data_IF_707998713402
#
_entry.id   IF_707998713402
#
_cell.length_a   1.000
_cell.length_b   1.000
_cell.length_c   1.000
_cell.angle_alpha   90.00
_cell.angle_beta   90.00
_cell.angle_gamma   90.00
#
_symmetry.space_group_name_H-M   'P 1'
#
loop_
_entity.id
_entity.type
_entity.pdbx_description
1 polymer ?
#
# COMPACT_ATOMS: atom_id res chain seq x y z
N UNK A 1 48.03 -64.41 -22.75
CA UNK A 1 47.76 -63.60 -21.63
C UNK A 1 47.12 -62.34 -22.07
N UNK A 2 45.69 -62.18 -21.85
CA UNK A 2 45.32 -61.00 -22.33
C UNK A 2 44.62 -60.36 -21.19
N UNK A 3 44.90 -58.98 -21.07
CA UNK A 3 44.49 -58.42 -19.86
C UNK A 3 43.16 -57.11 -20.35
N UNK A 4 42.17 -57.22 -19.70
CA UNK A 4 41.26 -56.61 -20.57
C UNK A 4 40.88 -55.30 -19.59
N UNK A 5 40.87 -54.54 -20.14
CA UNK A 5 40.89 -53.06 -19.33
C UNK A 5 38.86 -52.89 -19.65
N UNK A 6 38.55 -52.75 -18.43
CA UNK A 6 37.05 -52.21 -17.67
C UNK A 6 37.20 -51.15 -17.65
N UNK A 7 37.19 -50.11 -18.26
CA UNK A 7 36.36 -48.63 -18.21
C UNK A 7 35.03 -48.15 -17.69
N UNK A 8 34.99 -48.05 -16.26
CA UNK A 8 34.24 -47.55 -15.44
C UNK A 8 33.90 -45.93 -16.12
N UNK A 9 32.40 -45.80 -16.91
CA UNK A 9 31.90 -44.60 -17.05
C UNK A 9 31.47 -44.00 -15.49
N UNK A 10 31.81 -43.31 -14.75
CA UNK A 10 31.02 -42.17 -13.87
C UNK A 10 29.99 -41.47 -15.03
N UNK A 11 29.07 -41.41 -14.36
CA UNK A 11 27.47 -40.66 -15.33
C UNK A 11 27.44 -39.83 -13.83
N UNK A 12 27.91 -38.18 -14.01
CA UNK A 12 27.58 -37.07 -13.13
C UNK A 12 26.41 -36.54 -13.40
N UNK A 13 25.06 -36.70 -12.88
CA UNK A 13 24.18 -36.65 -12.54
C UNK A 13 23.95 -35.17 -12.40
N UNK A 14 23.69 -33.94 -13.42
CA UNK A 14 23.43 -32.34 -12.58
C UNK A 14 22.23 -32.46 -12.28
N UNK A 15 22.02 -32.46 -11.00
CA UNK A 15 20.74 -32.45 -9.93
C UNK A 15 20.49 -30.47 -10.10
N UNK A 16 19.81 -30.28 -11.25
CA UNK A 16 18.87 -29.10 -11.57
C UNK A 16 17.89 -29.08 -10.33
N UNK A 17 18.85 -28.08 -8.99
CA UNK A 17 17.96 -27.36 -8.50
C UNK A 17 17.04 -26.13 -8.86
N UNK A 18 15.60 -27.06 -9.25
CA UNK A 18 14.44 -25.50 -9.19
C UNK A 18 14.10 -24.99 -8.08
N UNK A 19 14.53 -23.76 -7.85
CA UNK A 19 13.88 -23.40 -6.49
C UNK A 19 12.86 -22.27 -7.05
N UNK A 20 12.07 -23.13 -6.41
CA UNK A 20 10.50 -23.02 -6.38
C UNK A 20 10.45 -21.64 -5.23
N UNK A 21 10.39 -20.46 -5.71
CA UNK A 21 10.37 -19.20 -4.82
C UNK A 21 8.78 -19.71 -3.95
N UNK A 22 9.38 -19.78 -3.11
CA UNK A 22 7.28 -19.91 -2.11
C UNK A 22 7.69 -18.39 -1.75
N UNK A 23 6.10 -18.09 -2.42
CA UNK A 23 5.59 -16.99 -2.08
C UNK A 23 4.98 -16.98 -0.75
N UNK A 24 5.72 -16.37 -0.22
CA UNK A 24 5.71 -15.97 1.22
C UNK A 24 4.52 -15.85 1.56
N UNK A 25 3.58 -15.99 2.33
CA UNK A 25 2.48 -15.30 2.76
C UNK A 25 2.63 -13.61 2.92
N UNK A 26 2.10 -12.96 2.14
CA UNK A 26 2.00 -11.09 2.22
C UNK A 26 1.23 -10.70 4.05
N UNK A 27 2.36 -11.08 4.39
CA UNK A 27 1.95 -10.26 5.94
C UNK A 27 1.74 -8.71 6.25
N UNK A 28 0.89 -7.99 6.69
CA UNK A 28 0.36 -7.16 6.92
C UNK A 28 2.20 -5.73 7.25
N UNK A 29 2.53 -5.27 7.27
CA UNK A 29 3.80 -4.39 7.46
C UNK A 29 3.60 -4.14 9.26
N UNK A 30 4.44 -4.38 9.96
CA UNK A 30 4.18 -4.26 11.62
C UNK A 30 4.63 -2.82 11.73
N UNK A 31 4.24 -2.17 13.61
CA UNK A 31 4.53 -1.34 13.81
C UNK A 31 5.81 -1.18 14.27
N UNK A 32 6.55 -0.29 14.35
CA UNK A 32 8.06 -0.60 14.58
C UNK A 32 8.74 -0.20 13.24
N UNK A 33 8.29 -0.79 12.06
CA UNK A 33 9.00 -0.99 10.98
C UNK A 33 8.87 -0.17 9.63
N UNK A 34 10.06 -0.41 8.96
CA UNK A 34 9.80 0.72 7.79
C UNK A 34 8.89 0.21 6.79
N UNK A 35 8.02 1.30 6.65
CA UNK A 35 7.02 0.81 5.81
C UNK A 35 7.39 0.99 4.13
N UNK A 36 6.98 -0.27 3.50
CA UNK A 36 7.55 -0.59 2.16
C UNK A 36 7.30 0.85 1.46
N UNK A 37 8.59 0.88 0.36
CA UNK A 37 8.44 2.01 -0.57
C UNK A 37 7.60 1.70 -1.70
N UNK A 38 7.39 2.51 -2.35
CA UNK A 38 6.21 2.74 -3.62
C UNK A 38 6.20 4.07 -4.52
N UNK A 39 6.36 3.68 -6.10
CA UNK A 39 6.07 4.64 -6.81
C UNK A 39 4.94 4.24 -7.31
N UNK A 40 3.89 5.28 -7.10
CA UNK A 40 2.70 5.05 -7.98
C UNK A 40 2.47 6.23 -8.63
N UNK A 41 1.57 6.27 -9.28
CA UNK A 41 0.96 7.51 -10.53
C UNK A 41 -0.39 8.00 -9.94
N UNK A 42 -0.52 9.03 -10.20
CA UNK A 42 -1.80 9.80 -9.35
C UNK A 42 -2.57 10.24 -10.71
N UNK A 43 -3.59 10.43 -10.11
CA UNK A 43 -4.66 11.20 -11.54
C UNK A 43 -4.14 12.14 -12.71
N UNK A 44 -3.17 13.14 -12.04
CA UNK A 44 -2.30 14.10 -13.36
C UNK A 44 -1.45 13.91 -13.77
N UNK A 45 -0.94 12.20 -13.82
CA UNK A 45 0.07 11.58 -14.43
C UNK A 45 1.53 11.61 -13.96
N UNK A 46 1.18 12.50 -12.31
CA UNK A 46 2.84 12.32 -11.68
C UNK A 46 3.44 11.26 -11.18
N UNK A 47 4.26 11.07 -10.52
CA UNK A 47 4.40 9.87 -9.92
C UNK A 47 4.74 10.55 -8.77
N UNK A 48 4.80 9.69 -7.58
CA UNK A 48 4.84 9.83 -5.88
C UNK A 48 5.46 8.55 -5.71
N UNK A 49 6.40 8.76 -4.65
CA UNK A 49 7.31 7.80 -4.36
C UNK A 49 7.13 8.08 -2.65
N UNK A 50 6.61 7.33 -1.79
CA UNK A 50 6.64 7.36 0.11
C UNK A 50 7.62 8.46 0.11
N UNK A 51 9.09 8.12 -0.47
CA UNK A 51 10.62 8.67 -0.35
C UNK A 51 9.96 10.03 -0.17
N UNK A 52 9.34 10.64 -1.06
CA UNK A 52 8.93 12.19 -1.46
C UNK A 52 8.74 12.58 -0.16
N UNK A 53 8.28 11.83 0.66
CA UNK A 53 7.45 12.59 1.93
C UNK A 53 8.57 12.21 3.39
N UNK A 54 9.82 12.03 3.30
CA UNK A 54 10.44 11.67 4.81
C UNK A 54 10.30 13.16 5.03
N UNK A 55 10.34 13.42 6.18
CA UNK A 55 10.20 14.65 7.04
C UNK A 55 8.99 14.91 7.50
N UNK A 56 7.85 14.36 6.68
CA UNK A 56 6.49 14.25 7.30
C UNK A 56 5.36 13.36 7.65
N UNK A 57 4.43 13.32 8.52
CA UNK A 57 3.81 12.13 8.37
C UNK A 57 2.85 12.01 7.50
N UNK A 58 2.68 10.74 7.38
CA UNK A 58 1.49 9.92 6.10
C UNK A 58 0.45 9.57 6.48
N UNK A 59 -0.55 9.96 5.87
CA UNK A 59 -1.41 8.77 6.25
C UNK A 59 -2.11 8.23 5.16
N UNK A 60 -1.68 7.29 5.19
CA UNK A 60 -1.22 6.19 3.49
C UNK A 60 -2.91 4.85 4.00
N UNK A 61 -4.05 5.62 3.11
CA UNK A 61 -4.95 4.91 3.24
C UNK A 61 -5.52 4.07 2.28
N UNK A 62 -5.68 2.83 2.10
CA UNK A 62 -5.99 1.71 1.26
C UNK A 62 -7.57 1.62 1.16
N UNK A 63 -8.50 1.65 -0.34
CA UNK A 63 -9.84 1.96 -0.44
C UNK A 63 -10.26 0.78 -1.34
N UNK A 64 -11.52 0.27 -1.20
CA UNK A 64 -11.89 -0.92 -2.87
C UNK A 64 -11.86 -0.13 -4.16
N UNK A 65 -12.38 0.98 -3.91
CA UNK A 65 -13.08 1.79 -5.85
C UNK A 65 -13.55 2.85 -5.52
N UNK A 66 -13.22 3.52 -6.23
CA UNK A 66 -14.01 4.95 -6.64
C UNK A 66 -15.11 5.25 -6.83
N UNK A 67 -15.47 5.64 -6.48
CA UNK A 67 -17.04 6.18 -7.17
C UNK A 67 -17.96 5.70 -5.96
N UNK A 68 -17.53 4.42 -5.37
CA UNK A 68 -18.70 3.96 -4.37
C UNK A 68 -18.79 4.40 -3.17
N UNK A 69 -20.12 4.13 -2.69
CA UNK A 69 -20.77 4.92 -1.53
C UNK A 69 -19.38 5.19 -0.29
N UNK A 70 -18.98 3.89 0.18
CA UNK A 70 -18.26 4.17 1.58
C UNK A 70 -16.53 4.35 1.26
N UNK A 71 -16.28 4.37 -0.15
CA UNK A 71 -15.59 4.84 -0.30
C UNK A 71 -15.52 6.87 -0.66
N UNK A 72 -16.74 6.79 -0.98
CA UNK A 72 -16.91 8.31 -1.53
C UNK A 72 -17.19 9.12 0.15
N UNK A 73 -17.72 8.09 0.89
CA UNK A 73 -17.64 9.16 2.23
C UNK A 73 -16.16 9.19 3.31
N UNK A 74 -15.93 8.30 2.91
CA UNK A 74 -14.52 7.96 3.35
C UNK A 74 -13.45 9.54 2.93
N UNK A 75 -13.21 9.60 1.57
CA UNK A 75 -12.73 10.60 0.92
C UNK A 75 -13.58 12.07 1.29
N UNK A 76 -14.58 12.06 1.12
CA UNK A 76 -15.20 13.24 1.85
C UNK A 76 -14.62 13.89 3.07
N UNK A 77 -14.71 12.60 3.95
CA UNK A 77 -14.50 13.22 5.52
C UNK A 77 -12.87 13.70 5.73
N UNK A 78 -11.81 12.55 5.02
CA UNK A 78 -10.63 13.17 4.81
C UNK A 78 -10.47 14.35 4.24
N UNK A 79 -11.53 15.31 3.04
CA UNK A 79 -11.28 16.27 2.38
C UNK A 79 -11.32 17.49 3.13
N UNK A 80 -12.97 16.87 4.40
CA UNK A 80 -13.27 17.68 5.14
C UNK A 80 -12.39 18.49 6.10
N UNK A 81 -11.27 17.18 6.41
CA UNK A 81 -10.26 17.30 7.84
C UNK A 81 -8.50 17.69 7.04
N UNK A 82 -9.06 17.56 5.86
CA UNK A 82 -7.27 18.23 5.19
C UNK A 82 -6.27 19.07 5.88
N UNK A 83 -7.40 20.10 5.94
CA UNK A 83 -6.79 21.87 6.65
C UNK A 83 -5.60 21.20 7.50
N UNK A 84 -6.62 20.20 8.91
CA UNK A 84 -6.10 20.08 9.97
C UNK A 84 -4.62 18.92 9.82
N UNK A 85 -4.86 18.11 9.06
CA UNK A 85 -3.70 17.15 8.80
C UNK A 85 -2.39 17.78 8.23
N UNK A 86 -2.78 18.75 7.18
CA UNK A 86 -1.68 19.77 6.65
C UNK A 86 -1.11 20.53 8.11
N UNK A 87 -1.68 21.20 8.91
CA UNK A 87 -1.62 22.29 10.06
C UNK A 87 -0.49 20.61 10.87
N UNK A 88 -1.35 19.38 11.19
CA UNK A 88 -0.13 18.48 11.87
C UNK A 88 0.98 18.43 11.54
N UNK A 89 1.06 18.71 9.61
CA UNK A 89 2.64 18.28 8.99
C UNK A 89 1.77 17.09 7.99
N UNK A 90 1.26 17.25 8.22
CA UNK A 90 0.44 15.14 7.82
C UNK A 90 -0.47 15.33 6.49
N UNK A 91 -0.08 14.64 5.27
CA UNK A 91 -0.42 14.35 4.16
C UNK A 91 -0.96 13.07 3.92
N UNK A 92 -1.99 13.23 3.15
CA UNK A 92 -3.27 12.28 3.00
C UNK A 92 -2.79 11.69 1.69
N UNK A 93 -2.45 10.38 1.69
CA UNK A 93 -2.26 9.67 0.31
C UNK A 93 -3.54 8.33 0.41
N UNK A 94 -4.01 8.06 -1.11
CA UNK A 94 -5.27 7.43 -1.39
C UNK A 94 -4.61 6.02 -2.08
N UNK A 95 -4.78 5.16 -1.44
CA UNK A 95 -4.26 4.00 -3.14
C UNK A 95 -5.82 3.08 -3.36
N UNK A 96 -6.11 2.60 -4.61
CA UNK A 96 -6.45 1.81 -4.94
C UNK A 96 -6.33 0.93 -6.38
N UNK A 97 -6.92 0.11 -7.06
CA UNK A 97 -6.74 -0.73 -7.54
C UNK A 97 -7.08 0.16 -9.04
N UNK A 98 -7.96 1.48 -8.66
CA UNK A 98 -8.40 1.65 -9.85
C UNK A 98 -7.19 2.84 -10.57
N UNK A 99 -7.79 3.10 -12.25
CA UNK A 99 -6.60 3.69 -12.87
C UNK A 99 -6.52 4.90 -12.47
N UNK A 100 -4.95 5.49 -12.89
CA UNK A 100 -4.99 7.09 -12.98
C UNK A 100 -5.89 8.11 -13.46
N UNK A 101 -6.60 7.91 -14.46
CA UNK A 101 -7.96 8.38 -15.26
C UNK A 101 -9.49 8.07 -14.09
N UNK A 102 -9.22 7.31 -13.83
CA UNK A 102 -10.39 7.22 -12.54
C UNK A 102 -10.55 8.09 -11.39
N UNK A 103 -8.91 7.96 -10.96
CA UNK A 103 -8.88 9.23 -9.18
C UNK A 103 -9.12 10.47 -10.03
N UNK A 104 -8.56 10.83 -11.24
CA UNK A 104 -8.62 12.54 -11.62
C UNK A 104 -9.99 12.97 -11.75
N UNK A 105 -11.18 11.38 -12.24
CA UNK A 105 -12.54 11.70 -11.92
C UNK A 105 -12.84 12.03 -11.36
N UNK A 106 -12.36 11.11 -9.92
CA UNK A 106 -13.05 11.19 -8.45
C UNK A 106 -12.52 12.19 -8.00
N UNK A 107 -11.27 12.67 -7.95
CA UNK A 107 -10.69 13.88 -7.31
C UNK A 107 -11.65 15.32 -7.91
N UNK A 108 -11.87 15.09 -9.10
CA UNK A 108 -12.49 16.15 -10.19
C UNK A 108 -13.91 15.96 -9.15
N UNK A 109 -14.31 14.83 -9.18
CA UNK A 109 -16.03 14.86 -8.81
C UNK A 109 -16.55 15.18 -7.09
N UNK A 110 -15.13 14.67 -6.24
CA UNK A 110 -15.89 14.87 -5.22
C UNK A 110 -14.72 16.56 -4.52
N UNK A 111 -14.22 17.05 -5.14
CA UNK A 111 -13.49 18.51 -4.82
C UNK A 111 -11.86 17.52 -4.06
N UNK A 112 -11.54 16.61 -4.70
CA UNK A 112 -10.38 16.17 -3.41
C UNK A 112 -9.23 17.01 -3.66
N UNK A 113 -8.44 17.32 -2.78
CA UNK A 113 -6.99 17.88 -3.01
C UNK A 113 -5.80 17.28 -2.62
N UNK A 114 -6.10 16.26 -1.72
CA UNK A 114 -5.11 15.32 -1.52
C UNK A 114 -5.08 14.71 -2.62
N UNK A 115 -3.92 13.65 -2.50
CA UNK A 115 -3.44 12.72 -4.28
C UNK A 115 -3.88 10.86 -3.62
N UNK A 116 -4.75 10.61 -4.70
CA UNK A 116 -5.47 9.31 -5.21
C UNK A 116 -3.71 8.56 -6.02
N UNK A 117 -3.54 7.88 -5.78
CA UNK A 117 -2.34 6.43 -5.84
C UNK A 117 -3.18 5.55 -6.81
N UNK A 118 -2.79 5.05 -8.28
CA UNK A 118 -3.52 4.07 -8.54
C UNK A 118 -2.44 2.84 -8.64
N UNK A 119 -2.67 1.99 -7.74
CA UNK A 119 -2.32 0.39 -8.03
C UNK A 119 -2.99 -0.67 -9.02
N UNK A 120 -2.89 -0.46 -10.24
CA UNK A 120 -4.18 -1.06 -10.93
C UNK A 120 -3.67 -2.70 -10.79
N UNK A 121 -2.64 -2.91 -10.50
CA UNK A 121 -1.77 -4.74 -10.81
C UNK A 121 -2.37 -5.31 -8.94
N UNK A 122 -2.58 -4.50 -8.11
CA UNK A 122 -2.63 -4.30 -6.61
C UNK A 122 -1.10 -4.89 -6.15
N UNK A 123 -0.28 -4.36 -6.03
CA UNK A 123 0.92 -5.00 -5.93
C UNK A 123 1.53 -4.21 -4.72
N UNK A 124 1.49 -3.02 -4.89
CA UNK A 124 1.28 -2.00 -3.57
C UNK A 124 0.77 -2.37 -2.52
N UNK A 125 -0.83 -2.36 -2.55
CA UNK A 125 -1.80 -3.07 -1.66
C UNK A 125 -1.47 -4.56 -1.05
N UNK A 126 -1.01 -5.59 -2.01
CA UNK A 126 -0.44 -6.50 -1.46
C UNK A 126 0.98 -6.29 -0.50
N UNK A 127 2.04 -5.56 -0.77
CA UNK A 127 3.06 -5.45 -0.24
C UNK A 127 2.33 -4.77 1.27
N UNK A 128 1.39 -4.06 1.80
CA UNK A 128 0.80 -3.60 2.61
C UNK A 128 -0.02 -4.81 3.40
N UNK A 129 -0.35 -5.55 2.89
CA UNK A 129 -1.61 -6.89 3.19
C UNK A 129 -2.85 -5.84 3.50
N UNK A 130 -3.09 -5.24 2.44
CA UNK A 130 -4.11 -4.42 2.01
C UNK A 130 -4.76 -4.71 1.18
N UNK A 131 -4.81 -6.46 0.70
CA UNK A 131 -5.40 -6.81 -0.58
C UNK A 131 -6.60 -7.60 0.05
N UNK A 132 -8.10 -7.62 -1.08
CA UNK A 132 -8.88 -8.41 -1.12
C UNK A 132 -9.09 -9.28 -2.46
N UNK A 133 -10.31 -10.29 -2.34
CA UNK A 133 -10.86 -11.14 -3.27
C UNK A 133 -12.19 -10.31 -3.02
N UNK A 134 -12.57 -10.06 -3.65
CA UNK A 134 -14.01 -9.81 -4.16
C UNK A 134 -14.59 -9.91 -5.63
N UNK A 135 -15.17 -11.28 -6.00
CA UNK A 135 -15.92 -12.30 -6.81
C UNK A 135 -14.70 -12.45 -7.76
N UNK A 136 -13.89 -13.07 -7.31
CA UNK A 136 -12.34 -13.19 -8.67
C UNK A 136 -11.57 -11.73 -8.85
N UNK A 137 -12.22 -10.77 -8.32
CA UNK A 137 -11.29 -9.40 -8.70
C UNK A 137 -10.39 -9.06 -7.16
N UNK A 138 -8.89 -8.70 -7.52
CA UNK A 138 -8.48 -8.28 -6.53
C UNK A 138 -8.98 -6.77 -6.04
N UNK A 139 -8.80 -6.25 -5.06
CA UNK A 139 -9.34 -4.99 -4.75
C UNK A 139 -8.22 -4.40 -3.39
N UNK A 140 -7.94 -3.41 -3.44
CA UNK A 140 -8.00 -3.14 -1.96
C UNK A 140 -8.41 -3.25 -0.77
N UNK A 141 -7.90 -3.37 0.35
CA UNK A 141 -8.83 -3.79 1.62
C UNK A 141 -8.70 -2.45 2.45
N UNK A 142 -10.02 -2.33 3.19
CA UNK A 142 -9.70 -0.97 3.78
C UNK A 142 -9.10 -0.85 5.06
N UNK A 143 -7.66 -0.39 4.78
CA UNK A 143 -6.37 -0.47 5.51
C UNK A 143 -5.81 0.79 5.57
N UNK A 144 -5.36 1.55 6.98
CA UNK A 144 -5.18 2.35 6.53
C UNK A 144 -3.38 2.39 7.66
N UNK A 145 -2.66 3.22 7.44
CA UNK A 145 -1.67 3.08 7.98
C UNK A 145 -1.25 4.69 8.37
N UNK A 146 -0.62 5.17 9.72
CA UNK A 146 0.06 6.35 9.80
C UNK A 146 1.83 5.60 10.09
N UNK A 147 2.35 6.59 9.09
CA UNK A 147 3.69 6.58 9.19
C UNK A 147 4.59 7.46 9.36
N UNK A 148 5.42 7.63 10.26
CA UNK A 148 6.37 9.12 10.95
C UNK A 148 7.31 9.67 10.17
N UNK A 149 8.01 10.57 10.67
CA UNK A 149 8.90 11.35 9.39
C UNK A 149 10.14 10.58 9.05
N UNK A 150 10.47 9.71 9.97
CA UNK A 150 11.83 8.62 9.35
C UNK A 150 11.27 7.35 8.71
N UNK A 151 9.49 7.31 8.30
CA UNK A 151 9.47 6.30 7.49
C UNK A 151 9.17 5.32 7.98
N UNK A 152 8.47 5.23 8.70
CA UNK A 152 8.23 3.63 9.79
C UNK A 152 6.95 3.98 10.06
N UNK A 153 6.41 2.67 10.13
CA UNK A 153 4.80 2.25 10.19
C UNK A 153 4.31 2.43 11.91
N UNK A 154 4.08 3.25 12.58
CA UNK A 154 3.55 4.21 13.94
C UNK A 154 2.14 3.09 14.41
N UNK A 155 1.39 3.36 13.43
CA UNK A 155 -0.25 2.66 13.62
C UNK A 155 -0.84 1.93 12.21
N UNK A 156 -1.56 0.73 12.33
CA UNK A 156 -2.14 0.54 11.51
C UNK A 156 -3.65 0.17 12.28
N UNK A 157 -4.57 0.41 11.01
CA UNK A 157 -6.18 -0.06 11.03
C UNK A 157 -6.35 -1.02 10.23
N UNK A 158 -7.07 -1.51 10.65
CA UNK A 158 -7.54 -2.82 9.36
C UNK A 158 -9.17 -3.05 9.43
N UNK A 159 -9.77 -3.20 8.43
CA UNK A 159 -11.48 -3.15 8.47
C UNK A 159 -12.15 -1.60 8.70
N UNK A 160 -11.38 -1.01 8.24
CA UNK A 160 -12.07 0.80 8.53
C UNK A 160 -13.64 0.80 8.03
N UNK A 161 -14.08 1.53 9.23
CA UNK A 161 -15.32 2.01 9.16
C UNK A 161 -15.26 3.66 8.88
N UNK A 162 -15.73 3.84 7.10
CA UNK A 162 -15.62 5.24 6.83
C UNK A 162 -16.21 6.61 7.37
N UNK A 163 -17.08 6.58 8.63
CA UNK A 163 -17.94 6.99 8.75
C UNK A 163 -16.79 8.24 9.98
N UNK A 164 -16.23 7.71 11.05
CA UNK A 164 -15.38 8.26 11.65
C UNK A 164 -14.32 8.07 11.77
N UNK A 165 -13.49 7.17 10.50
CA UNK A 165 -12.24 7.15 10.04
C UNK A 165 -11.28 8.02 10.65
N UNK A 166 -11.35 9.92 9.83
CA UNK A 166 -10.56 10.53 9.63
C UNK A 166 -10.22 11.38 10.46
N UNK A 167 -11.58 11.16 11.76
CA UNK A 167 -11.45 11.81 13.54
C UNK A 167 -10.72 11.49 14.12
N UNK A 168 -10.89 10.20 14.19
CA UNK A 168 -9.97 8.52 15.10
C UNK A 168 -8.64 9.01 14.36
N UNK A 169 -8.34 8.99 13.38
CA UNK A 169 -6.52 9.01 12.74
C UNK A 169 -6.01 10.42 12.99
N UNK A 170 -6.96 12.03 13.00
CA UNK A 170 -6.18 12.72 13.84
C UNK A 170 -6.08 12.75 14.73
N UNK A 171 -7.10 12.22 15.93
CA UNK A 171 -7.00 12.06 17.44
C UNK A 171 -5.58 11.26 17.44
N UNK A 172 -5.45 9.97 16.84
CA UNK A 172 -4.29 9.31 17.39
C UNK A 172 -3.07 9.77 16.45
N UNK A 173 -2.98 10.64 15.72
CA UNK A 173 -1.56 11.35 14.88
C UNK A 173 -1.60 12.40 16.03
N UNK A 174 -2.56 13.15 16.25
CA UNK A 174 -2.26 14.05 17.78
C UNK A 174 -1.51 13.61 19.33
N UNK A 175 -1.84 12.49 19.09
CA UNK A 175 -1.30 11.94 20.45
C UNK A 175 0.43 11.14 19.75
N UNK A 176 0.53 10.57 18.75
CA UNK A 176 1.99 9.47 18.80
C UNK A 176 2.82 11.11 18.42
N UNK A 177 2.57 12.45 18.11
CA UNK A 177 3.38 13.71 18.15
C UNK A 177 3.86 13.91 19.52
N UNK A 178 2.83 13.99 20.62
CA UNK A 178 3.61 13.68 21.68
C UNK A 178 4.74 12.89 22.61
N UNK A 179 4.57 11.89 21.95
CA UNK A 179 5.30 10.51 22.50
C UNK A 179 7.10 10.90 21.96
#
# INVERSE_FOLDING_TARGET
MKITNTILSAVVGLATFTSMAATEPQTQPEVGKPAPDFSLTTGDGSQVSLKDYRGKWVVLYFYPKDFTSGCTLEARNFQRDNAMYGDAGAVILGVSVDTAQSHKDFCAKEGLNFKLLADPDAKVSTEYGSVMDYKGQKLAARNTFIINPDGEIVKVYTGVKPAEHSEQVLKDLAELKKS
#
